data_IF_075706039591
#
_entry.id   IF_075706039591
#
_cell.length_a   1.000
_cell.length_b   1.000
_cell.length_c   1.000
_cell.angle_alpha   90.00
_cell.angle_beta   90.00
_cell.angle_gamma   90.00
#
_symmetry.space_group_name_H-M   'P 1'
#
loop_
_entity.id
_entity.type
_entity.pdbx_description
1 polymer ?
#
# COMPACT_ATOMS: atom_id res chain seq x y z
N UNK A 1 40.10 74.91 -64.33
CA UNK A 1 39.56 75.67 -63.46
C UNK A 1 38.02 75.46 -63.56
N UNK A 2 37.29 74.67 -62.63
CA UNK A 2 36.69 74.85 -61.43
C UNK A 2 35.59 73.95 -61.32
N UNK A 3 36.05 73.53 -59.60
CA UNK A 3 35.58 72.97 -58.68
C UNK A 3 33.77 72.78 -59.48
N UNK A 4 32.90 71.76 -59.06
CA UNK A 4 31.63 71.61 -57.99
C UNK A 4 31.88 69.84 -57.97
N UNK A 5 31.93 70.16 -56.83
CA UNK A 5 31.55 69.05 -55.74
C UNK A 5 30.24 68.36 -55.84
N UNK A 6 30.17 67.60 -56.42
CA UNK A 6 28.44 66.85 -56.15
C UNK A 6 28.91 65.48 -55.65
N UNK A 7 29.33 65.47 -54.26
CA UNK A 7 29.37 64.11 -53.19
C UNK A 7 28.39 63.94 -52.82
N UNK A 8 27.44 62.72 -53.10
CA UNK A 8 26.09 62.34 -52.55
C UNK A 8 26.22 62.50 -51.07
N UNK A 9 25.42 62.63 -50.24
CA UNK A 9 24.80 62.77 -49.14
C UNK A 9 24.39 61.85 -48.47
N UNK A 10 25.07 60.74 -47.87
CA UNK A 10 24.56 59.62 -47.23
C UNK A 10 23.55 59.53 -46.38
N UNK A 11 22.32 59.35 -46.74
CA UNK A 11 21.05 59.64 -45.56
C UNK A 11 21.03 58.10 -45.33
N UNK A 12 21.50 58.46 -44.00
CA UNK A 12 21.61 57.37 -43.42
C UNK A 12 22.21 56.11 -43.44
N UNK A 13 23.37 55.36 -43.00
CA UNK A 13 23.77 53.96 -42.65
C UNK A 13 22.93 53.03 -42.10
N UNK A 14 21.73 52.76 -42.91
CA UNK A 14 21.22 51.60 -41.88
C UNK A 14 22.10 50.43 -41.45
N UNK A 15 22.39 50.46 -39.91
CA UNK A 15 22.87 49.87 -39.28
C UNK A 15 22.50 48.08 -39.45
N UNK A 16 23.55 47.68 -40.36
CA UNK A 16 23.12 45.98 -40.60
C UNK A 16 23.21 45.33 -39.30
N UNK A 17 21.82 45.08 -38.67
CA UNK A 17 21.70 44.28 -37.84
C UNK A 17 22.46 43.06 -37.55
N UNK A 18 23.20 42.59 -36.62
CA UNK A 18 23.65 41.08 -37.46
C UNK A 18 22.95 40.24 -37.26
N UNK A 19 22.26 39.67 -38.76
CA UNK A 19 21.90 38.96 -39.45
C UNK A 19 21.94 36.92 -38.37
N UNK A 20 20.43 36.64 -37.74
CA UNK A 20 20.57 35.40 -36.58
C UNK A 20 21.41 34.70 -36.98
N UNK A 21 22.27 34.29 -36.55
CA UNK A 21 23.11 33.24 -37.17
C UNK A 21 22.87 31.73 -37.10
N UNK A 22 22.25 31.47 -38.41
CA UNK A 22 21.31 30.45 -38.89
C UNK A 22 22.39 29.33 -37.86
N UNK A 23 23.49 28.87 -38.06
CA UNK A 23 23.97 27.99 -37.51
C UNK A 23 23.95 27.62 -35.83
N UNK A 24 23.50 28.86 -35.21
CA UNK A 24 22.89 28.83 -33.54
C UNK A 24 21.77 27.90 -33.83
N UNK A 25 20.81 28.14 -34.83
CA UNK A 25 19.11 27.87 -34.39
C UNK A 25 19.73 26.10 -35.12
N UNK A 26 20.05 25.49 -36.12
CA UNK A 26 21.04 24.43 -36.49
C UNK A 26 21.62 23.58 -34.95
N UNK A 27 22.45 24.47 -34.49
CA UNK A 27 22.91 23.14 -33.31
C UNK A 27 22.34 22.99 -32.10
N UNK A 28 21.09 24.46 -31.78
CA UNK A 28 19.79 24.36 -30.64
C UNK A 28 19.17 23.02 -31.20
N UNK A 29 19.00 22.82 -32.60
CA UNK A 29 18.25 22.03 -33.08
C UNK A 29 18.67 20.29 -33.03
N UNK A 30 19.65 20.45 -33.18
CA UNK A 30 20.30 19.42 -33.18
C UNK A 30 20.60 18.62 -31.80
N UNK A 31 20.71 19.66 -30.87
CA UNK A 31 20.36 19.28 -29.35
C UNK A 31 19.00 18.78 -29.07
N UNK A 32 18.26 19.61 -29.09
CA UNK A 32 16.84 18.79 -28.88
C UNK A 32 16.75 17.50 -29.34
N UNK A 33 16.49 17.75 -30.82
CA UNK A 33 16.58 16.27 -31.37
C UNK A 33 17.75 15.02 -30.73
N UNK A 34 18.78 15.17 -30.63
CA UNK A 34 19.77 14.46 -29.75
C UNK A 34 18.89 14.24 -28.21
N UNK A 35 18.84 14.91 -27.55
CA UNK A 35 18.38 14.76 -26.12
C UNK A 35 16.42 14.27 -26.22
N UNK A 36 15.90 13.74 -27.13
CA UNK A 36 14.63 13.54 -27.27
C UNK A 36 14.48 12.19 -27.66
N UNK A 37 16.04 11.84 -28.64
CA UNK A 37 16.39 10.54 -28.91
C UNK A 37 17.07 9.71 -28.27
N UNK A 38 17.75 10.40 -27.21
CA UNK A 38 19.20 9.90 -25.92
C UNK A 38 18.48 9.67 -24.55
N UNK A 39 16.70 10.65 -24.45
CA UNK A 39 16.14 10.07 -23.07
C UNK A 39 15.65 8.70 -22.91
N UNK A 40 15.07 7.90 -23.77
CA UNK A 40 14.88 6.61 -23.60
C UNK A 40 16.24 6.16 -23.19
N UNK A 41 17.02 6.20 -23.36
CA UNK A 41 18.85 5.47 -23.07
C UNK A 41 19.53 6.05 -22.01
N UNK A 42 19.26 7.47 -21.71
CA UNK A 42 19.50 7.81 -19.76
C UNK A 42 18.78 7.66 -19.23
N UNK A 43 17.14 6.31 -19.49
CA UNK A 43 16.39 6.37 -18.58
C UNK A 43 16.76 4.66 -18.36
N UNK A 44 16.90 4.34 -19.47
CA UNK A 44 17.52 2.67 -19.01
C UNK A 44 18.86 2.86 -18.33
N UNK A 45 19.70 3.91 -18.97
CA UNK A 45 21.33 3.67 -18.21
C UNK A 45 20.78 4.05 -16.40
N UNK A 46 20.00 5.24 -16.34
CA UNK A 46 20.11 5.65 -14.86
C UNK A 46 19.33 4.05 -13.75
N UNK A 47 18.45 3.80 -14.85
CA UNK A 47 17.46 2.83 -13.96
C UNK A 47 18.49 1.17 -13.96
N UNK A 48 18.99 1.06 -14.48
CA UNK A 48 20.33 -0.05 -14.68
C UNK A 48 21.36 -0.28 -13.44
N UNK A 49 21.65 0.15 -11.93
CA UNK A 49 22.66 -0.43 -11.03
C UNK A 49 23.65 -1.15 -11.29
N UNK A 50 24.15 -1.22 -12.70
CA UNK A 50 25.12 -1.99 -12.69
C UNK A 50 25.93 -0.55 -13.66
N UNK A 51 25.25 0.46 -13.80
CA UNK A 51 26.00 1.85 -14.60
C UNK A 51 26.38 2.24 -13.66
N UNK A 52 27.49 3.24 -14.05
CA UNK A 52 28.00 4.42 -13.23
C UNK A 52 26.87 5.23 -12.81
N UNK A 53 26.37 5.71 -13.23
CA UNK A 53 25.06 6.39 -13.07
C UNK A 53 23.69 6.32 -12.20
N UNK A 54 23.34 5.21 -12.76
CA UNK A 54 22.57 4.46 -12.18
C UNK A 54 23.12 3.90 -10.35
N UNK A 55 24.29 3.69 -10.58
CA UNK A 55 25.00 3.28 -9.01
C UNK A 55 25.07 4.50 -8.48
N UNK A 56 24.89 5.97 -8.94
CA UNK A 56 25.32 6.98 -8.18
C UNK A 56 23.53 7.51 -8.12
N UNK A 57 22.88 6.97 -8.84
CA UNK A 57 21.33 8.00 -8.63
C UNK A 57 20.83 6.35 -7.43
N UNK A 58 20.80 5.52 -7.66
CA UNK A 58 20.44 4.44 -6.15
C UNK A 58 21.33 4.84 -4.84
N UNK A 59 22.60 5.08 -4.61
CA UNK A 59 23.17 5.98 -3.96
C UNK A 59 22.70 6.81 -3.05
N UNK A 60 22.17 7.66 -3.72
CA UNK A 60 22.35 8.90 -2.84
C UNK A 60 20.59 9.59 -3.28
N UNK A 61 19.35 9.12 -4.05
CA UNK A 61 18.69 9.59 -4.07
C UNK A 61 17.43 8.44 -3.87
N UNK A 62 17.86 6.74 -4.11
CA UNK A 62 17.04 5.90 -3.18
C UNK A 62 17.12 5.09 -1.94
N UNK A 63 16.18 5.90 -1.04
CA UNK A 63 16.58 4.71 0.16
C UNK A 63 16.31 3.66 -0.28
N UNK A 64 16.95 2.35 0.56
CA UNK A 64 16.58 0.62 0.19
C UNK A 64 15.19 0.76 0.21
N UNK A 65 14.46 0.33 -0.88
CA UNK A 65 13.29 -0.20 -0.97
C UNK A 65 14.15 -1.33 -0.68
N UNK A 66 13.36 -2.60 0.07
CA UNK A 66 14.05 -3.77 0.70
C UNK A 66 14.28 -4.91 -0.60
N UNK A 67 15.07 -5.33 -0.22
CA UNK A 67 15.71 -6.39 -1.58
C UNK A 67 14.25 -7.47 -2.22
N UNK A 68 13.37 -7.25 -1.94
CA UNK A 68 12.60 -8.18 -3.00
C UNK A 68 13.67 -8.60 -4.00
N UNK A 69 13.83 -9.53 -4.12
CA UNK A 69 14.28 -10.22 -5.15
C UNK A 69 12.81 -11.07 -6.20
N UNK A 70 12.70 -9.73 -7.26
CA UNK A 70 11.28 -10.20 -7.72
C UNK A 70 11.78 -11.62 -8.47
N UNK A 71 10.98 -12.68 -7.07
CA UNK A 71 10.21 -13.94 -8.03
C UNK A 71 9.99 -12.90 -9.21
N UNK A 72 10.17 -13.48 -10.82
CA UNK A 72 9.81 -12.95 -11.60
C UNK A 72 8.70 -14.72 -12.05
N UNK A 73 7.52 -14.41 -11.81
CA UNK A 73 6.52 -15.35 -11.77
C UNK A 73 6.93 -16.38 -13.03
N UNK A 74 6.57 -17.11 -13.21
CA UNK A 74 6.74 -18.30 -13.93
C UNK A 74 5.14 -17.61 -14.58
N UNK A 75 5.42 -17.33 -15.88
CA UNK A 75 4.48 -16.52 -16.39
C UNK A 75 3.05 -17.05 -16.63
N UNK A 76 3.59 -18.75 -17.18
CA UNK A 76 2.16 -19.05 -16.86
C UNK A 76 1.29 -18.96 -15.65
N UNK A 77 1.02 -18.35 -14.41
CA UNK A 77 0.56 -18.75 -13.33
C UNK A 77 -0.12 -17.24 -13.21
N UNK A 78 0.08 -16.36 -13.92
CA UNK A 78 -0.59 -14.94 -13.51
C UNK A 78 -1.78 -15.03 -14.61
N UNK A 79 -2.89 -14.74 -14.52
CA UNK A 79 -4.05 -14.80 -14.90
C UNK A 79 -4.73 -13.09 -14.78
N UNK A 80 -5.16 -12.80 -15.88
CA UNK A 80 -5.87 -11.31 -16.45
C UNK A 80 -6.73 -11.30 -15.12
N UNK A 81 -7.01 -10.02 -14.67
CA UNK A 81 -7.96 -9.46 -13.45
C UNK A 81 -9.03 -9.26 -14.43
N UNK A 82 -10.02 -9.63 -14.40
CA UNK A 82 -11.52 -8.92 -14.73
C UNK A 82 -12.33 -10.43 -14.63
N UNK A 83 -14.06 -10.25 -14.70
CA UNK A 83 -15.00 -10.57 -14.36
C UNK A 83 -14.95 -12.05 -14.56
N UNK A 84 -14.48 -12.37 -16.29
CA UNK A 84 -14.32 -13.62 -16.71
C UNK A 84 -13.51 -14.64 -16.31
N UNK A 85 -12.64 -14.13 -15.25
CA UNK A 85 -11.25 -14.87 -15.24
C UNK A 85 -11.96 -15.41 -13.90
N UNK A 86 -11.31 -17.26 -13.79
CA UNK A 86 -11.24 -17.43 -12.13
C UNK A 86 -10.16 -17.90 -11.73
N UNK A 87 -9.27 -17.34 -11.26
CA UNK A 87 -8.13 -17.75 -10.13
C UNK A 87 -8.21 -18.75 -9.39
N UNK A 88 -7.70 -20.27 -8.94
CA UNK A 88 -7.15 -21.56 -8.60
C UNK A 88 -6.40 -21.71 -7.79
N UNK A 89 -6.15 -21.29 -6.41
CA UNK A 89 -4.82 -21.93 -5.70
C UNK A 89 -5.36 -22.57 -4.39
N UNK A 90 -4.55 -23.87 -4.85
CA UNK A 90 -4.95 -25.09 -3.33
C UNK A 90 -6.96 -25.32 -3.64
N UNK A 91 -7.34 -24.86 -2.62
CA UNK A 91 -8.75 -24.65 -2.35
C UNK A 91 -9.07 -23.65 -2.41
N UNK A 92 -8.71 -23.07 -2.85
CA UNK A 92 -9.32 -21.73 -3.01
C UNK A 92 -9.74 -20.93 -4.41
N UNK A 93 -11.14 -20.16 -4.75
CA UNK A 93 -11.14 -19.83 -6.14
C UNK A 93 -11.39 -18.55 -5.42
N UNK A 94 -11.12 -17.79 -6.74
CA UNK A 94 -11.48 -16.10 -6.60
C UNK A 94 -11.97 -16.00 -7.86
N UNK A 95 -13.27 -15.22 -7.98
CA UNK A 95 -13.73 -15.12 -9.24
C UNK A 95 -14.38 -14.01 -9.45
N UNK A 96 -15.12 -13.40 -10.75
CA UNK A 96 -15.60 -12.21 -10.54
C UNK A 96 -15.29 -10.87 -10.41
N UNK A 97 -13.50 -10.63 -11.00
CA UNK A 97 -12.68 -9.77 -10.16
C UNK A 97 -13.44 -8.81 -11.56
N UNK A 98 -13.80 -7.57 -10.54
CA UNK A 98 -14.31 -6.35 -11.01
C UNK A 98 -13.34 -4.73 -10.52
N UNK A 99 -12.37 -4.09 -11.34
CA UNK A 99 -11.83 -3.74 -10.98
C UNK A 99 -12.09 -2.03 -11.16
N UNK A 100 -12.58 -1.05 -10.60
CA UNK A 100 -12.87 0.67 -10.57
C UNK A 100 -12.03 1.33 -9.45
N UNK A 101 -11.02 2.63 -10.48
CA UNK A 101 -10.21 3.31 -9.37
C UNK A 101 -9.90 3.18 -8.41
N UNK A 102 -10.04 3.07 -7.39
CA UNK A 102 -9.09 2.75 -6.16
C UNK A 102 -9.42 1.20 -5.74
N UNK A 103 -10.41 0.06 -6.01
CA UNK A 103 -11.26 -0.24 -5.21
C UNK A 103 -11.69 -1.82 -6.51
N UNK A 104 -10.88 -2.95 -5.80
CA UNK A 104 -11.15 -4.25 -5.99
C UNK A 104 -12.39 -4.97 -5.36
N UNK A 105 -12.94 -5.98 -6.40
CA UNK A 105 -13.51 -6.61 -6.01
C UNK A 105 -13.95 -7.72 -6.54
N UNK A 106 -14.29 -9.05 -5.48
CA UNK A 106 -14.15 -10.04 -6.12
C UNK A 106 -14.82 -11.34 -5.04
N UNK A 107 -15.33 -12.44 -5.64
CA UNK A 107 -16.09 -13.69 -4.86
C UNK A 107 -14.43 -14.60 -4.30
N UNK A 108 -14.91 -14.86 -3.17
CA UNK A 108 -14.03 -15.56 -2.74
C UNK A 108 -15.05 -17.22 -2.33
N UNK A 109 -14.20 -18.65 -2.24
CA UNK A 109 -15.04 -19.62 -2.01
C UNK A 109 -13.41 -20.69 -1.84
N UNK A 110 -14.05 -22.13 -1.29
CA UNK A 110 -13.32 -23.05 -1.32
C UNK A 110 -13.88 -24.15 -1.73
N UNK A 111 -13.38 -25.37 -2.51
CA UNK A 111 -14.10 -26.38 -3.02
C UNK A 111 -14.80 -27.42 -2.10
N UNK A 112 -14.36 -28.03 -0.88
CA UNK A 112 -14.43 -29.38 -0.32
C UNK A 112 -15.18 -28.80 0.89
N UNK A 113 -13.95 -28.08 1.71
CA UNK A 113 -14.29 -27.90 3.18
C UNK A 113 -13.78 -26.44 3.36
N UNK A 114 -14.37 -25.82 4.58
CA UNK A 114 -14.35 -24.64 4.79
C UNK A 114 -12.94 -24.16 5.74
N UNK A 115 -12.56 -22.94 5.56
CA UNK A 115 -10.91 -22.70 5.66
C UNK A 115 -11.24 -21.11 6.34
N UNK A 116 -10.91 -20.92 7.04
CA UNK A 116 -10.56 -19.73 7.82
C UNK A 116 -9.23 -18.88 6.67
N UNK A 117 -9.17 -17.89 6.57
CA UNK A 117 -8.01 -16.97 5.99
C UNK A 117 -7.99 -15.71 6.93
N UNK A 118 -8.45 -15.62 8.13
CA UNK A 118 -7.95 -14.71 8.96
C UNK A 118 -6.92 -14.61 9.54
N UNK A 119 -6.55 -15.92 9.77
CA UNK A 119 -5.03 -16.23 10.82
C UNK A 119 -4.36 -17.04 9.26
N UNK A 120 -4.41 -16.63 8.36
CA UNK A 120 -3.64 -17.42 7.27
C UNK A 120 -2.53 -16.30 6.49
N UNK A 121 -1.69 -16.82 6.19
CA UNK A 121 -0.83 -15.84 4.99
C UNK A 121 -1.07 -15.89 3.50
N UNK A 122 -2.81 -15.55 3.41
CA UNK A 122 -2.55 -15.60 1.52
C UNK A 122 -2.62 -14.67 1.51
N UNK A 123 -2.75 -14.28 -0.30
CA UNK A 123 -2.59 -12.71 -0.99
C UNK A 123 -2.87 -12.84 -1.99
N UNK A 124 -3.47 -12.14 -2.78
CA UNK A 124 -4.02 -11.90 -3.98
C UNK A 124 -2.67 -10.72 -4.10
N UNK A 125 -1.96 -11.21 -5.30
CA UNK A 125 -0.51 -10.31 -6.02
C UNK A 125 -1.36 -9.91 -7.42
N UNK A 126 -0.83 -8.48 -7.16
CA UNK A 126 -2.00 -7.22 -8.50
C UNK A 126 -0.30 -7.06 -9.30
N UNK A 127 -0.27 -7.13 -10.74
CA UNK A 127 1.05 -6.80 -11.58
C UNK A 127 0.15 -6.26 -12.80
N UNK A 128 1.46 -5.13 -12.95
CA UNK A 128 1.16 -4.11 -14.14
C UNK A 128 1.26 -4.95 -15.52
N UNK A 129 0.81 -4.27 -16.51
CA UNK A 129 0.88 -4.62 -17.92
C UNK A 129 2.92 -5.53 -18.18
N UNK A 130 3.36 -4.20 -17.45
CA UNK A 130 4.63 -4.52 -17.68
C UNK A 130 5.11 -6.01 -16.64
N UNK A 131 4.11 -6.88 -15.90
CA UNK A 131 4.86 -7.56 -15.18
C UNK A 131 5.21 -7.73 -13.58
N UNK A 132 5.46 -6.50 -13.62
CA UNK A 132 5.96 -6.22 -11.72
C UNK A 132 4.73 -5.65 -11.14
N UNK A 133 5.15 -6.53 -9.46
CA UNK A 133 4.18 -6.48 -8.75
C UNK A 133 4.08 -4.49 -8.48
N UNK A 134 2.32 -4.54 -8.15
CA UNK A 134 1.97 -3.08 -7.90
C UNK A 134 1.60 -3.32 -6.70
N UNK A 135 0.69 -3.99 -6.30
CA UNK A 135 0.18 -4.13 -4.56
C UNK A 135 -0.64 -5.76 -4.26
N UNK A 136 -0.46 -5.65 -3.43
CA UNK A 136 -0.62 -7.24 -2.56
C UNK A 136 -2.13 -6.86 -1.56
N UNK A 137 -3.20 -7.53 -1.76
CA UNK A 137 -4.44 -8.16 -0.45
C UNK A 137 -4.02 -9.00 -0.13
N UNK A 138 -4.28 -9.11 1.31
CA UNK A 138 -4.78 -10.21 2.24
C UNK A 138 -5.74 -10.43 2.25
N UNK A 139 -6.26 -11.79 1.73
CA UNK A 139 -7.39 -12.55 1.74
C UNK A 139 -7.73 -13.01 3.21
N UNK A 140 -8.49 -12.77 3.45
CA UNK A 140 -9.66 -12.79 4.87
C UNK A 140 -10.65 -13.62 4.63
N UNK A 141 -11.57 -13.91 5.96
CA UNK A 141 -12.81 -14.36 6.14
C UNK A 141 -12.80 -15.58 6.02
N UNK A 142 -13.87 -16.20 6.69
CA UNK A 142 -14.14 -17.76 6.87
C UNK A 142 -15.02 -17.98 5.35
N UNK A 143 -14.14 -19.22 4.76
CA UNK A 143 -14.66 -19.48 3.43
C UNK A 143 -15.44 -20.29 3.53
N UNK A 144 -16.30 -20.29 2.68
CA UNK A 144 -17.52 -21.95 2.63
C UNK A 144 -16.97 -22.61 1.11
N UNK A 145 -18.37 -23.04 0.88
CA UNK A 145 -18.55 -23.44 -0.69
C UNK A 145 -19.35 -22.63 -1.53
N UNK A 146 -19.52 -21.40 -0.60
CA UNK A 146 -20.81 -20.60 -1.05
C UNK A 146 -19.83 -19.16 -1.62
N UNK A 147 -20.54 -18.49 -2.39
CA UNK A 147 -19.54 -17.09 -2.80
C UNK A 147 -19.83 -16.06 -1.93
N UNK A 148 -18.49 -16.15 -0.96
CA UNK A 148 -17.97 -14.94 -0.38
C UNK A 148 -17.66 -13.81 -0.90
N UNK A 149 -18.49 -12.19 -1.21
CA UNK A 149 -17.81 -11.40 -1.57
C UNK A 149 -17.26 -10.22 -0.69
N UNK A 150 -16.39 -9.87 -1.61
CA UNK A 150 -15.09 -9.45 -1.07
C UNK A 150 -14.54 -7.76 -1.61
N UNK A 151 -14.74 -6.73 -0.95
CA UNK A 151 -14.17 -5.69 -1.47
C UNK A 151 -12.82 -4.85 -1.01
N UNK A 152 -11.71 -4.30 -1.55
CA UNK A 152 -10.99 -3.94 -1.14
C UNK A 152 -10.49 -2.01 -1.58
N UNK A 153 -10.20 -1.31 -0.83
CA UNK A 153 -10.21 -0.28 -1.55
C UNK A 153 -8.47 0.40 -1.10
N UNK A 154 -7.87 0.81 -2.67
CA UNK A 154 -6.48 1.00 -1.76
C UNK A 154 -6.43 2.60 -1.51
N UNK A 155 -5.73 2.45 -0.55
CA UNK A 155 -5.35 4.39 -0.22
C UNK A 155 -4.59 5.24 -1.15
N UNK A 156 -3.81 4.09 -1.68
CA UNK A 156 -2.31 4.84 -2.87
C UNK A 156 -2.24 4.13 -4.09
N UNK A 157 -3.09 3.34 -4.66
CA UNK A 157 -3.25 3.01 -5.68
C UNK A 157 -4.19 2.95 -6.71
N UNK A 158 -3.96 3.05 -7.76
CA UNK A 158 -5.53 3.41 -8.85
C UNK A 158 -5.32 2.35 -9.84
N UNK A 159 -6.29 2.12 -10.52
CA UNK A 159 -6.71 1.04 -11.63
C UNK A 159 -6.67 1.75 -12.69
N UNK A 160 -6.09 1.75 -13.79
CA UNK A 160 -6.29 2.33 -15.03
C UNK A 160 -7.15 1.39 -16.03
N UNK A 161 -8.66 2.22 -16.11
CA UNK A 161 -9.58 1.17 -17.37
C UNK A 161 -8.77 1.25 -18.34
N UNK A 162 -7.67 1.03 -19.00
CA UNK A 162 -6.93 0.68 -20.55
C UNK A 162 -6.09 0.11 -20.28
N UNK A 163 -5.51 -0.03 -19.22
CA UNK A 163 -4.60 -1.20 -18.95
C UNK A 163 -4.70 -2.17 -18.41
N UNK A 164 -4.23 -3.46 -18.93
CA UNK A 164 -4.80 -4.89 -18.10
C UNK A 164 -3.67 -5.48 -17.11
N UNK A 165 -4.74 -5.43 -15.90
CA UNK A 165 -3.71 -5.93 -14.42
C UNK A 165 -3.70 -7.23 -14.43
N UNK A 166 -3.21 -8.18 -13.97
CA UNK A 166 -2.68 -9.49 -13.83
C UNK A 166 -2.74 -9.94 -12.29
N UNK A 167 -3.27 -11.38 -12.07
CA UNK A 167 -2.81 -11.07 -10.64
C UNK A 167 -2.91 -12.78 -10.54
N UNK A 168 -2.31 -13.19 -9.10
CA UNK A 168 -1.87 -14.71 -8.87
C UNK A 168 -2.24 -15.01 -7.07
N UNK A 169 -3.41 -15.82 -6.58
CA UNK A 169 -3.13 -16.02 -5.18
C UNK A 169 -1.82 -16.54 -4.63
N UNK A 170 -1.08 -16.35 -3.82
CA UNK A 170 0.45 -16.96 -3.18
C UNK A 170 -0.28 -17.26 -1.75
N UNK A 171 0.80 -17.27 -1.10
CA UNK A 171 0.76 -18.00 0.47
C UNK A 171 2.10 -17.53 0.79
N UNK A 172 2.61 -16.25 1.65
CA UNK A 172 3.69 -16.16 2.16
C UNK A 172 4.29 -16.94 3.39
N UNK A 173 5.22 -17.30 3.35
CA UNK A 173 6.28 -18.25 4.04
C UNK A 173 6.91 -17.53 5.07
N UNK A 174 7.42 -17.79 6.07
CA UNK A 174 8.21 -16.51 7.46
C UNK A 174 9.53 -16.39 6.50
N UNK A 175 10.14 -16.70 5.46
CA UNK A 175 11.22 -16.16 4.84
C UNK A 175 11.11 -15.03 3.92
N UNK A 176 9.81 -15.04 3.23
CA UNK A 176 9.16 -13.91 2.35
C UNK A 176 8.91 -12.55 3.12
N UNK A 177 8.95 -12.73 4.65
CA UNK A 177 8.83 -10.74 5.14
C UNK A 177 9.67 -10.70 5.25
N UNK A 178 9.99 -9.39 5.01
CA UNK A 178 11.43 -8.50 5.73
C UNK A 178 11.91 -8.69 6.85
N UNK A 179 13.23 -8.64 7.71
CA UNK A 179 13.33 -8.93 8.95
C UNK A 179 12.99 -6.83 9.49
N UNK A 180 12.31 -7.38 10.85
CA UNK A 180 11.61 -6.32 11.14
C UNK A 180 12.64 -5.85 12.25
N UNK A 181 13.41 -5.06 12.55
CA UNK A 181 14.12 -4.51 13.57
C UNK A 181 13.75 -3.58 14.56
N UNK A 182 13.29 -4.66 15.92
CA UNK A 182 12.20 -3.83 17.05
C UNK A 182 13.50 -3.32 18.20
N UNK A 183 13.23 -2.33 18.46
CA UNK A 183 13.66 -1.65 19.73
C UNK A 183 12.97 -1.83 20.87
N UNK A 184 13.63 -2.78 22.31
CA UNK A 184 13.05 -2.79 23.10
C UNK A 184 13.27 -1.58 24.06
N UNK A 185 12.44 -1.21 24.77
CA UNK A 185 12.28 -0.25 26.15
C UNK A 185 12.87 -1.13 27.29
N UNK A 186 13.51 -0.27 28.32
CA UNK A 186 13.56 -1.14 29.56
C UNK A 186 13.37 -2.12 29.82
N UNK A 187 11.72 -2.38 29.59
CA UNK A 187 11.23 -3.47 30.36
C UNK A 187 11.50 -4.36 29.16
N UNK A 188 11.91 -4.58 28.06
CA UNK A 188 12.54 -5.51 27.31
C UNK A 188 11.11 -5.72 26.31
N UNK A 189 10.48 -4.57 26.18
CA UNK A 189 9.20 -5.20 25.50
C UNK A 189 9.19 -3.99 24.19
N UNK A 190 9.07 -3.96 22.97
CA UNK A 190 8.77 -3.95 21.99
C UNK A 190 7.40 -3.16 21.16
N UNK A 191 7.11 -2.32 20.57
CA UNK A 191 5.89 -2.18 20.21
C UNK A 191 5.67 -1.58 18.72
N UNK A 192 4.22 -2.10 18.25
CA UNK A 192 4.18 -1.42 16.43
C UNK A 192 3.22 -0.75 16.63
N UNK A 193 3.09 0.59 16.13
CA UNK A 193 2.04 1.29 16.10
C UNK A 193 1.31 1.69 14.57
N UNK A 194 -0.37 0.66 14.34
CA UNK A 194 -0.37 0.92 13.13
C UNK A 194 -1.81 1.91 13.45
N UNK A 195 -2.17 3.25 12.56
CA UNK A 195 -3.19 3.88 12.29
C UNK A 195 -4.02 4.38 10.62
N UNK A 196 -4.75 4.00 11.00
CA UNK A 196 -6.26 4.65 9.66
C UNK A 196 -6.53 5.62 10.18
N UNK A 197 -7.94 5.85 9.42
CA UNK A 197 -8.92 7.02 9.53
C UNK A 197 -9.33 7.00 11.23
N UNK A 198 -9.71 6.06 11.68
CA UNK A 198 -10.51 5.63 12.89
C UNK A 198 -9.79 4.63 13.75
N UNK A 199 -8.92 4.07 13.55
CA UNK A 199 -8.85 2.73 14.32
C UNK A 199 -6.85 3.23 14.70
N UNK A 200 -6.51 3.13 15.95
CA UNK A 200 -4.70 2.75 16.09
C UNK A 200 -5.25 1.75 17.01
N UNK A 201 -4.50 0.57 16.78
CA UNK A 201 -3.75 -0.34 17.31
C UNK A 201 -2.23 -0.32 17.73
N UNK A 202 -1.74 -0.46 18.57
CA UNK A 202 -0.72 -0.58 19.38
C UNK A 202 -0.43 -1.64 19.97
N UNK A 203 0.95 -2.97 18.76
CA UNK A 203 1.07 -4.47 19.05
C UNK A 203 1.93 -3.98 20.06
N UNK A 204 1.84 -4.93 21.19
CA UNK A 204 3.23 -5.05 22.04
C UNK A 204 3.66 -6.42 22.02
N UNK A 205 5.17 -6.34 21.81
CA UNK A 205 6.03 -7.61 21.64
C UNK A 205 6.48 -7.90 22.68
N UNK A 206 6.85 -8.75 23.32
CA UNK A 206 8.03 -9.93 23.90
C UNK A 206 9.23 -10.44 23.43
N UNK A 207 10.33 -10.14 23.04
CA UNK A 207 11.35 -10.84 22.02
C UNK A 207 10.66 -11.41 20.21
N UNK A 208 10.25 -10.17 20.14
CA UNK A 208 9.49 -10.15 18.63
C UNK A 208 8.44 -10.86 18.65
N UNK A 209 7.78 -11.23 19.97
CA UNK A 209 6.40 -12.00 19.54
C UNK A 209 5.17 -11.64 20.57
N UNK A 210 3.98 -11.53 19.70
CA UNK A 210 2.92 -10.62 20.55
C UNK A 210 2.43 -11.03 21.89
N UNK A 211 2.53 -9.87 22.94
CA UNK A 211 1.63 -10.37 24.20
C UNK A 211 0.46 -9.54 24.10
N UNK A 212 0.68 -8.12 23.71
CA UNK A 212 -0.78 -7.13 24.13
C UNK A 212 -0.92 -6.22 22.99
N UNK A 213 -2.22 -6.49 23.18
CA UNK A 213 -3.18 -5.14 22.12
C UNK A 213 -3.49 -4.07 22.35
N UNK A 214 -3.36 -2.84 21.94
CA UNK A 214 -3.68 -1.67 22.73
C UNK A 214 -4.99 -1.11 21.38
N UNK A 215 -5.98 -1.34 21.60
CA UNK A 215 -6.66 -0.81 20.38
C UNK A 215 -7.58 0.70 21.06
N UNK A 216 -7.52 1.70 20.10
CA UNK A 216 -8.10 3.24 20.19
C UNK A 216 -8.78 3.48 19.03
N UNK A 217 -10.20 3.50 19.26
CA UNK A 217 -11.60 3.91 18.29
C UNK A 217 -12.13 4.58 18.35
N UNK A 218 -11.62 5.95 17.67
CA UNK A 218 -12.73 6.98 17.68
C UNK A 218 -13.57 7.36 16.44
N UNK A 219 -14.87 7.88 17.21
CA UNK A 219 -15.82 8.09 16.07
C UNK A 219 -16.31 9.81 16.53
N UNK A 220 -16.75 10.38 15.32
CA UNK A 220 -16.67 11.56 15.30
C UNK A 220 -17.67 12.26 14.31
N UNK A 221 -18.46 11.25 13.74
CA UNK A 221 -20.03 11.95 13.12
C UNK A 221 -20.61 11.79 13.54
N UNK A 222 -21.20 12.94 14.23
CA UNK A 222 -22.62 12.89 14.96
C UNK A 222 -24.02 13.23 14.19
N UNK A 223 -23.42 13.17 13.15
CA UNK A 223 -24.62 13.50 11.80
C UNK A 223 -25.90 12.55 11.79
N UNK A 224 -25.23 11.57 11.60
CA UNK A 224 -26.40 10.59 11.52
C UNK A 224 -26.62 9.92 12.81
N UNK A 225 -27.61 10.57 13.78
CA UNK A 225 -27.53 9.64 15.20
C UNK A 225 -27.50 8.70 15.29
N UNK A 226 -28.49 7.80 14.42
CA UNK A 226 -28.85 6.48 14.45
C UNK A 226 -27.90 5.25 14.59
N UNK A 227 -26.84 5.66 13.50
CA UNK A 227 -25.90 5.17 12.51
C UNK A 227 -24.56 5.67 14.28
N UNK A 228 -24.86 6.59 14.68
CA UNK A 228 -24.30 6.96 15.45
C UNK A 228 -24.03 6.12 16.62
N UNK A 229 -25.91 5.97 17.28
CA UNK A 229 -26.15 5.18 18.61
C UNK A 229 -25.55 3.33 18.39
N UNK A 230 -25.72 2.95 17.18
CA UNK A 230 -25.39 2.00 16.96
C UNK A 230 -24.07 1.33 16.82
N UNK A 231 -23.17 2.26 16.34
CA UNK A 231 -21.83 2.19 16.34
C UNK A 231 -21.63 2.43 18.37
N UNK A 232 -22.08 3.53 19.10
CA UNK A 232 -21.57 3.31 20.23
C UNK A 232 -22.34 2.32 20.95
N UNK A 233 -23.40 1.78 21.02
CA UNK A 233 -23.93 0.86 21.38
C UNK A 233 -22.74 -0.70 21.37
N UNK A 234 -22.43 -0.79 20.30
CA UNK A 234 -21.30 -1.67 19.63
C UNK A 234 -19.96 -2.05 20.44
N UNK A 235 -19.44 -0.50 20.41
CA UNK A 235 -18.58 -0.08 21.64
C UNK A 235 -18.33 -0.76 22.90
N UNK A 236 -19.67 0.07 23.64
CA UNK A 236 -19.95 -0.17 24.69
C UNK A 236 -19.94 -1.57 24.95
N UNK A 237 -21.00 -2.72 24.16
CA UNK A 237 -21.17 -3.97 24.82
C UNK A 237 -19.30 -4.27 24.28
N UNK A 238 -18.76 -4.07 23.22
CA UNK A 238 -17.56 -4.83 23.35
C UNK A 238 -16.56 -4.36 25.06
N UNK A 239 -16.94 -3.45 25.63
CA UNK A 239 -16.08 -2.96 26.33
C UNK A 239 -16.02 -3.65 27.79
N UNK A 240 -17.88 -3.63 27.90
CA UNK A 240 -18.22 -4.56 28.91
C UNK A 240 -18.03 -6.50 28.33
N UNK A 241 -17.55 -6.69 27.56
CA UNK A 241 -17.08 -8.12 27.46
C UNK A 241 -15.72 -8.14 27.76
N UNK A 242 -14.77 -7.47 27.27
CA UNK A 242 -13.21 -7.43 27.78
C UNK A 242 -13.13 -6.69 29.58
N UNK A 243 -14.22 -6.25 30.17
CA UNK A 243 -13.97 -5.82 30.97
C UNK A 243 -14.42 -6.93 32.53
N UNK A 244 -15.19 -7.90 31.87
CA UNK A 244 -15.34 -9.27 32.49
C UNK A 244 -14.55 -10.36 32.11
N UNK A 245 -13.39 -10.18 31.11
CA UNK A 245 -12.67 -11.47 31.30
C UNK A 245 -11.34 -10.53 31.74
N UNK A 246 -11.46 -9.48 32.39
CA UNK A 246 -10.22 -9.02 32.92
C UNK A 246 -10.85 -7.31 32.93
N UNK A 247 -10.69 -6.98 34.89
CA UNK A 247 -11.66 -5.65 34.85
C UNK A 247 -10.55 -4.59 34.39
N UNK A 248 -11.26 -3.07 34.12
CA UNK A 248 -10.99 -2.03 33.91
C UNK A 248 -9.42 -2.05 32.74
N UNK A 249 -10.14 -3.17 31.73
CA UNK A 249 -9.04 -3.21 30.82
C UNK A 249 -9.56 -2.21 29.09
N UNK A 250 -10.82 -2.16 29.48
CA UNK A 250 -11.55 -1.69 28.06
C UNK A 250 -12.55 -0.23 28.92
N UNK A 251 -12.77 0.72 27.63
CA UNK A 251 -13.91 2.17 27.91
C UNK A 251 -14.26 2.23 27.27
N UNK A 252 -15.04 2.82 27.00
CA UNK A 252 -16.09 3.46 25.97
C UNK A 252 -17.25 4.94 26.70
N UNK A 253 -15.98 5.79 26.04
CA UNK A 253 -16.51 7.65 26.54
C UNK A 253 -17.25 8.20 25.66
N UNK A 254 -18.22 8.85 25.76
CA UNK A 254 -18.92 10.06 24.68
C UNK A 254 -17.85 11.39 25.22
N UNK A 255 -17.69 12.42 24.47
CA UNK A 255 -16.97 13.55 24.07
C UNK A 255 -17.89 13.87 23.95
N UNK A 256 -17.13 15.59 23.30
CA UNK A 256 -17.87 16.68 22.66
C UNK A 256 -18.09 16.44 21.21
N UNK A 257 -17.11 15.31 20.45
CA UNK A 257 -17.32 15.16 19.23
C UNK A 257 -17.63 14.07 18.84
N UNK A 258 -18.09 13.24 19.77
CA UNK A 258 -18.84 11.69 19.12
C UNK A 258 -18.48 11.07 21.05
N UNK A 259 -17.24 9.72 20.10
CA UNK A 259 -17.14 8.87 21.84
C UNK A 259 -15.99 8.15 21.00
N UNK A 260 -14.63 7.76 22.06
CA UNK A 260 -13.81 7.38 22.37
C UNK A 260 -13.79 5.84 22.91
N UNK A 261 -13.33 4.57 22.20
CA UNK A 261 -13.31 3.51 22.60
C UNK A 261 -11.45 3.29 22.75
N UNK A 262 -11.45 2.75 24.24
CA UNK A 262 -10.04 2.41 24.57
C UNK A 262 -10.05 0.84 25.02
N UNK A 263 -9.57 0.12 24.20
CA UNK A 263 -9.09 -1.37 25.19
C UNK A 263 -7.93 -1.41 25.48
N UNK A 264 -7.13 -2.31 26.49
CA UNK A 264 -6.06 -3.27 26.59
C UNK A 264 -6.23 -4.85 26.46
N UNK A 265 -5.45 -5.66 25.49
CA UNK A 265 -5.97 -6.69 25.66
C UNK A 265 -4.57 -7.51 25.84
N UNK A 266 -4.88 -8.27 26.96
CA UNK A 266 -3.91 -9.03 27.37
C UNK A 266 -4.10 -10.89 26.70
N UNK A 267 -3.31 -10.95 25.87
CA UNK A 267 -3.69 -11.88 24.98
C UNK A 267 -3.24 -13.63 25.57
N UNK A 268 -2.70 -13.62 27.22
CA UNK A 268 -2.43 -14.20 27.86
C UNK A 268 -3.38 -14.97 28.86
N UNK A 269 -4.24 -13.61 28.66
CA UNK A 269 -5.81 -13.93 29.41
C UNK A 269 -6.95 -14.11 28.45
N UNK A 270 -6.89 -13.64 27.33
CA UNK A 270 -8.16 -13.06 26.23
C UNK A 270 -7.79 -13.72 24.97
N UNK A 271 -8.57 -14.31 23.96
CA UNK A 271 -7.94 -14.54 22.92
C UNK A 271 -9.09 -14.30 22.39
N UNK A 272 -9.40 -14.39 20.71
CA UNK A 272 -10.05 -13.59 19.68
C UNK A 272 -11.40 -14.28 19.92
N UNK A 273 -12.12 -15.16 20.43
CA UNK A 273 -12.87 -16.13 20.27
C UNK A 273 -13.85 -15.88 21.47
N UNK A 274 -12.67 -15.46 22.82
CA UNK A 274 -13.85 -15.03 23.94
C UNK A 274 -14.00 -13.71 23.85
N UNK A 275 -13.49 -12.74 22.99
CA UNK A 275 -13.66 -11.18 22.64
C UNK A 275 -14.86 -11.16 21.73
N UNK A 276 -15.67 -12.41 20.89
CA UNK A 276 -16.32 -12.41 20.11
C UNK A 276 -15.53 -11.88 18.56
N UNK A 277 -14.12 -11.66 18.83
CA UNK A 277 -13.32 -10.86 17.53
C UNK A 277 -13.04 -12.13 16.51
N UNK A 278 -13.42 -13.19 16.63
CA UNK A 278 -12.83 -14.24 15.82
C UNK A 278 -12.86 -14.27 14.09
N UNK A 279 -13.74 -13.12 13.63
CA UNK A 279 -13.64 -12.65 12.32
C UNK A 279 -12.43 -11.27 12.18
N UNK A 280 -12.58 -11.00 13.50
CA UNK A 280 -11.67 -9.51 13.42
C UNK A 280 -10.24 -9.41 12.87
N UNK A 281 -9.71 -9.37 11.89
CA UNK A 281 -8.21 -9.58 11.09
C UNK A 281 -7.16 -8.72 11.63
N UNK A 282 -7.48 -7.62 12.73
CA UNK A 282 -6.73 -6.89 13.08
C UNK A 282 -6.51 -6.89 14.43
N UNK A 283 -6.82 -8.21 14.88
CA UNK A 283 -6.59 -8.58 16.51
C UNK A 283 -5.90 -9.83 16.44
N UNK A 284 -4.59 -10.18 16.39
CA UNK A 284 -4.16 -11.23 16.31
C UNK A 284 -3.54 -11.75 17.35
N UNK A 285 -3.07 -13.15 17.01
CA UNK A 285 -3.43 -14.28 18.27
C UNK A 285 -2.03 -14.17 19.14
N UNK A 286 -1.93 -14.63 20.13
CA UNK A 286 -0.76 -14.91 21.41
C UNK A 286 0.80 -15.55 20.30
N UNK A 287 1.83 -15.03 20.61
CA UNK A 287 2.80 -15.59 19.79
C UNK A 287 2.84 -14.90 18.69
N UNK A 288 2.24 -14.05 17.23
CA UNK A 288 2.49 -13.80 16.43
C UNK A 288 3.60 -12.88 15.83
N UNK A 289 4.48 -13.16 14.88
CA UNK A 289 5.76 -12.87 14.88
C UNK A 289 5.56 -11.11 14.52
N UNK A 290 6.08 -10.05 14.86
CA UNK A 290 6.10 -8.58 14.39
C UNK A 290 6.15 -8.25 13.43
N UNK A 291 7.50 -8.95 12.55
CA UNK A 291 7.54 -8.80 11.16
C UNK A 291 6.15 -9.36 10.03
N UNK A 292 5.03 -10.19 10.42
CA UNK A 292 3.73 -10.32 9.92
C UNK A 292 2.90 -9.49 10.01
N UNK A 293 2.89 -9.22 11.61
CA UNK A 293 1.63 -7.97 12.04
C UNK A 293 2.13 -6.86 10.99
N UNK A 294 3.32 -6.17 11.42
CA UNK A 294 3.68 -4.92 10.31
C UNK A 294 3.43 -5.43 8.95
N UNK A 295 4.00 -6.30 8.32
CA UNK A 295 3.43 -6.36 6.91
C UNK A 295 2.04 -6.32 6.90
N UNK A 296 1.16 -7.52 7.33
CA UNK A 296 -0.64 -7.57 7.52
C UNK A 296 -0.91 -5.99 7.62
N UNK A 297 -0.71 -5.39 8.14
CA UNK A 297 -1.26 -3.86 8.24
C UNK A 297 -1.21 -2.70 7.53
N UNK A 298 0.07 -2.56 7.00
CA UNK A 298 0.75 -2.18 6.17
C UNK A 298 -0.53 -2.33 4.62
N UNK A 299 -0.02 -3.71 4.58
CA UNK A 299 -0.92 -4.55 3.28
C UNK A 299 -2.06 -3.68 3.53
N UNK A 300 -2.82 -4.05 4.12
CA UNK A 300 -4.41 -3.52 4.77
C UNK A 300 -4.49 -2.01 4.72
N UNK A 301 -3.45 -1.52 4.29
CA UNK A 301 -3.70 0.45 3.96
C UNK A 301 -3.25 0.55 5.69
N UNK A 302 -3.01 0.32 6.50
CA UNK A 302 -2.44 1.31 8.03
C UNK A 302 -1.17 1.81 7.46
N UNK A 303 -0.95 2.70 8.06
CA UNK A 303 0.32 3.50 8.27
C UNK A 303 0.85 2.86 9.91
N UNK A 304 1.88 1.83 9.83
CA UNK A 304 2.66 1.84 10.94
C UNK A 304 4.16 1.99 11.18
N UNK A 305 4.09 2.35 12.53
CA UNK A 305 5.22 3.18 12.89
C UNK A 305 5.85 2.06 14.13
#
# INVERSE_FOLDING_TARGET
MDNNSNEPIVLGTLRKEKSSKPIFVFVVLALIIGTTFALPYIQSYVNDPNTFLGALYYKYFKTPEPNYNPIIPNEEDLHILNEETTIYYRTILLSNITLDNKTISYNLKVRTSSLDLNDGNYYLEIYGSAKNLMERIKLTGNLTTENNYQSFTFNNFNFNKNINYYGKIIELKDENYEELILNSDESGLASITCIDSKNKFEYIFENHLLKYINHYYEYKDISQIDIYLEEFQKYSQKSALINNLKSDSAKTEENDQGFLFTAKIDLSVMNKTDLGMADNIYYYNLDKPAKIINYDMKVQGFKCN
#
